data_IF_342464823157
#
_entry.id   IF_342464823157
#
_cell.length_a   1.000
_cell.length_b   1.000
_cell.length_c   1.000
_cell.angle_alpha   90.00
_cell.angle_beta   90.00
_cell.angle_gamma   90.00
#
_symmetry.space_group_name_H-M   'P 1'
#
loop_
_entity.id
_entity.type
_entity.pdbx_description
1 polymer ?
#
# COMPACT_ATOMS: atom_id res chain seq x y z
N UNK A 1 1.95 -1.68 -26.31
CA UNK A 1 0.87 -1.18 -25.48
C UNK A 1 0.51 -0.07 -25.03
N UNK A 2 -0.59 1.11 -24.44
CA UNK A 2 -0.53 2.25 -24.26
C UNK A 2 -1.37 1.95 -22.86
N UNK A 3 -0.94 2.77 -21.81
CA UNK A 3 -1.81 3.75 -21.06
C UNK A 3 -3.08 3.98 -21.03
N UNK A 4 -4.02 2.93 -20.66
CA UNK A 4 -5.56 3.39 -20.60
C UNK A 4 -6.29 4.21 -19.20
N UNK A 5 -7.54 5.02 -19.03
CA UNK A 5 -7.42 4.88 -17.77
C UNK A 5 -9.62 4.92 -17.88
N UNK A 6 -9.89 4.05 -17.01
CA UNK A 6 -11.59 3.45 -16.83
C UNK A 6 -12.18 4.37 -16.16
N UNK A 7 -13.28 4.51 -16.04
CA UNK A 7 -14.65 5.82 -15.90
C UNK A 7 -14.60 6.35 -14.42
N UNK A 8 -13.04 5.67 -13.63
CA UNK A 8 -12.87 5.93 -12.34
C UNK A 8 -11.12 6.88 -12.19
N UNK A 9 -10.85 6.97 -13.56
CA UNK A 9 -9.75 7.13 -13.36
C UNK A 9 -8.28 6.29 -13.41
N UNK A 10 -8.42 5.33 -13.51
CA UNK A 10 -7.59 4.12 -12.53
C UNK A 10 -6.68 3.92 -13.91
N UNK A 11 -5.63 3.79 -13.71
CA UNK A 11 -4.82 3.23 -14.72
C UNK A 11 -4.83 1.84 -15.20
N UNK A 12 -5.03 1.32 -16.45
CA UNK A 12 -5.16 0.21 -16.85
C UNK A 12 -4.46 0.00 -18.02
N UNK A 13 -3.55 -1.13 -18.58
CA UNK A 13 -2.91 -1.68 -20.06
C UNK A 13 -3.90 -2.97 -20.36
N UNK A 14 -4.15 -2.27 -21.95
CA UNK A 14 -4.43 -3.97 -22.28
C UNK A 14 -3.73 -4.84 -23.19
N UNK A 15 -2.75 -5.74 -22.73
CA UNK A 15 -2.14 -6.33 -23.94
C UNK A 15 -2.92 -7.35 -25.07
N UNK A 16 -3.53 -7.62 -24.72
CA UNK A 16 -4.72 -8.24 -26.02
C UNK A 16 -6.05 -8.23 -25.60
N UNK A 17 -6.85 -7.81 -26.55
CA UNK A 17 -8.75 -7.72 -26.67
C UNK A 17 -9.18 -8.46 -25.20
N UNK A 18 -7.99 -9.79 -25.09
CA UNK A 18 -9.00 -10.44 -23.86
C UNK A 18 -7.99 -10.50 -22.70
N UNK A 19 -7.07 -9.69 -22.79
CA UNK A 19 -6.57 -10.13 -21.34
C UNK A 19 -5.89 -8.32 -21.32
N UNK A 20 -6.45 -7.90 -19.98
CA UNK A 20 -6.58 -6.32 -19.54
C UNK A 20 -5.73 -6.65 -18.05
N UNK A 21 -4.69 -5.56 -18.17
CA UNK A 21 -3.73 -5.53 -16.46
C UNK A 21 -4.14 -4.16 -15.95
N UNK A 22 -5.05 -4.29 -14.73
CA UNK A 22 -5.84 -3.41 -14.21
C UNK A 22 -4.89 -3.70 -12.52
N UNK A 23 -4.80 -2.39 -12.13
CA UNK A 23 -4.31 -1.92 -10.22
C UNK A 23 -5.69 -2.82 -9.64
N UNK A 24 -5.55 -3.97 -8.68
CA UNK A 24 -6.57 -3.88 -8.26
C UNK A 24 -6.31 -3.59 -6.38
N UNK A 25 -7.55 -2.52 -6.64
CA UNK A 25 -8.01 -1.48 -5.38
C UNK A 25 -9.39 -1.26 -4.97
N UNK A 26 -9.41 -3.01 -4.91
CA UNK A 26 -11.09 -3.02 -4.36
C UNK A 26 -10.44 -3.50 -3.09
N UNK A 27 -11.47 -2.49 -2.08
CA UNK A 27 -11.54 -3.05 -0.51
C UNK A 27 -12.18 -4.19 -0.06
N UNK A 28 -11.98 -5.19 0.25
CA UNK A 28 -12.11 -6.65 0.16
C UNK A 28 -13.95 -6.62 1.43
N UNK A 29 -14.59 -5.42 1.28
CA UNK A 29 -15.82 -5.40 2.12
C UNK A 29 -17.05 -6.31 1.70
N UNK A 30 -16.91 -7.03 0.06
CA UNK A 30 -17.43 -8.00 -0.20
C UNK A 30 -17.32 -9.51 0.40
N UNK A 31 -15.88 -9.74 1.13
CA UNK A 31 -16.05 -10.74 1.67
C UNK A 31 -16.22 -10.89 3.04
N UNK A 32 -17.18 -11.83 3.63
CA UNK A 32 -17.60 -11.90 4.74
C UNK A 32 -16.75 -12.21 5.94
N UNK A 33 -15.60 -12.82 5.88
CA UNK A 33 -15.00 -13.27 6.21
C UNK A 33 -13.63 -12.43 6.78
N UNK A 34 -13.39 -11.39 5.79
CA UNK A 34 -12.47 -10.44 5.99
C UNK A 34 -13.13 -9.68 6.54
N UNK A 35 -14.47 -9.15 6.60
CA UNK A 35 -14.80 -8.50 7.04
C UNK A 35 -15.25 -8.47 8.72
N UNK A 36 -15.93 -9.77 8.96
CA UNK A 36 -16.01 -10.19 10.31
C UNK A 36 -14.28 -10.14 11.26
N UNK A 37 -13.41 -10.38 10.12
CA UNK A 37 -11.39 -10.81 10.74
C UNK A 37 -10.98 -9.09 11.20
N UNK A 38 -11.76 -8.27 10.57
CA UNK A 38 -11.27 -6.75 10.33
C UNK A 38 -12.41 -6.26 11.66
N UNK A 39 -13.29 -6.92 12.04
CA UNK A 39 -14.29 -6.13 12.76
C UNK A 39 -13.54 -7.03 14.59
N UNK A 40 -13.21 -7.90 14.51
CA UNK A 40 -12.81 -8.80 15.59
C UNK A 40 -11.24 -8.26 15.91
N UNK A 41 -10.54 -8.53 15.20
CA UNK A 41 -9.24 -8.85 15.06
C UNK A 41 -8.41 -6.64 15.41
N UNK A 42 -9.22 -5.52 14.31
CA UNK A 42 -9.07 -4.24 14.51
C UNK A 42 -10.00 -3.33 14.46
N UNK A 43 -11.15 -3.92 15.29
CA UNK A 43 -12.03 -3.32 15.91
C UNK A 43 -12.76 -2.28 14.76
N UNK A 44 -12.53 -2.59 13.62
CA UNK A 44 -13.29 -1.55 12.52
C UNK A 44 -14.85 -1.77 12.35
N UNK A 45 -15.47 -1.06 12.96
CA UNK A 45 -16.65 -1.01 13.07
C UNK A 45 -16.78 0.73 12.81
N UNK A 46 -18.44 0.81 11.58
CA UNK A 46 -18.53 2.19 11.63
C UNK A 46 -18.45 3.17 12.26
N UNK A 47 -18.48 3.28 13.76
CA UNK A 47 -18.47 4.05 14.73
C UNK A 47 -17.20 4.48 15.36
N UNK A 48 -16.36 3.01 15.41
CA UNK A 48 -15.25 3.04 15.59
C UNK A 48 -13.88 3.83 13.96
N UNK A 49 -14.82 3.31 13.25
CA UNK A 49 -13.76 4.11 11.70
C UNK A 49 -13.87 5.18 11.74
N UNK A 50 -15.06 6.34 12.33
CA UNK A 50 -15.68 7.43 11.87
C UNK A 50 -14.80 8.35 13.06
N UNK A 51 -14.98 7.77 14.48
CA UNK A 51 -14.37 8.43 15.65
C UNK A 51 -12.39 8.73 15.70
N UNK A 52 -12.30 7.11 14.73
CA UNK A 52 -10.76 7.19 14.56
C UNK A 52 -9.89 8.11 13.50
N UNK A 53 -11.25 8.28 12.38
CA UNK A 53 -10.64 9.11 11.30
C UNK A 53 -10.82 10.71 11.89
N UNK A 54 -11.45 11.01 12.83
CA UNK A 54 -12.06 12.61 13.33
C UNK A 54 -10.62 12.54 14.20
N UNK A 55 -10.31 11.65 15.00
CA UNK A 55 -9.77 11.83 15.70
C UNK A 55 -7.99 12.59 15.48
N UNK A 56 -7.61 11.33 14.43
CA UNK A 56 -6.66 10.97 13.78
C UNK A 56 -6.19 12.53 12.91
N UNK A 57 -7.25 13.02 12.18
CA UNK A 57 -7.32 14.32 11.66
C UNK A 57 -7.11 15.09 12.02
N UNK A 58 -7.32 15.44 13.52
CA UNK A 58 -7.42 16.47 14.54
C UNK A 58 -5.88 16.36 15.29
N UNK A 59 -5.24 15.34 15.31
CA UNK A 59 -3.44 15.31 15.90
C UNK A 59 -2.94 15.72 14.27
N UNK A 60 -3.03 15.23 12.94
CA UNK A 60 -2.29 15.78 12.61
C UNK A 60 -2.16 17.51 11.68
N UNK A 61 -3.12 17.95 12.57
CA UNK A 61 -3.81 19.23 12.55
C UNK A 61 -2.41 19.97 12.85
N UNK A 62 -1.50 19.62 14.27
CA UNK A 62 -0.44 19.83 14.77
C UNK A 62 1.11 19.42 13.97
N UNK A 63 0.76 18.96 12.91
CA UNK A 63 2.10 18.31 11.94
C UNK A 63 1.68 18.86 10.90
N UNK A 64 1.45 20.05 10.28
CA UNK A 64 1.39 20.82 9.07
C UNK A 64 3.08 21.08 8.44
N UNK A 65 4.02 20.66 9.20
CA UNK A 65 4.73 20.81 8.69
C UNK A 65 4.80 19.39 7.01
N UNK A 66 4.05 18.30 7.74
CA UNK A 66 4.49 17.23 6.59
C UNK A 66 3.08 17.21 5.38
N UNK A 67 3.39 16.96 4.48
CA UNK A 67 2.41 16.62 3.15
C UNK A 67 1.89 15.68 3.24
N UNK A 68 0.78 15.42 3.95
CA UNK A 68 0.10 14.46 4.26
C UNK A 68 -0.83 14.75 4.06
N UNK A 69 -1.52 13.75 3.02
CA UNK A 69 -3.36 13.85 2.11
C UNK A 69 -4.39 13.45 3.33
N UNK A 70 -4.61 14.39 4.36
CA UNK A 70 -5.39 14.46 5.55
C UNK A 70 -6.72 14.49 5.54
N UNK A 71 -7.08 14.77 3.84
CA UNK A 71 -8.47 14.44 3.08
C UNK A 71 -9.01 12.95 3.08
N UNK A 72 -7.78 12.36 2.61
CA UNK A 72 -7.90 11.07 1.80
C UNK A 72 -8.39 10.09 2.89
N UNK A 73 -9.53 9.25 3.46
CA UNK A 73 -10.12 8.37 3.82
C UNK A 73 -9.09 6.93 4.08
N UNK A 74 -9.35 6.60 2.48
CA UNK A 74 -8.02 5.64 2.28
C UNK A 74 -7.18 5.69 2.35
N UNK A 75 -6.29 7.05 2.35
CA UNK A 75 -5.03 7.07 2.71
C UNK A 75 -4.74 6.49 4.50
N UNK A 76 -5.43 7.51 5.20
CA UNK A 76 -5.74 7.21 6.69
C UNK A 76 -6.03 6.15 7.09
N UNK A 77 -6.83 5.20 6.38
CA UNK A 77 -6.79 3.84 6.50
C UNK A 77 -5.38 2.41 6.74
N UNK A 78 -5.24 3.20 5.73
CA UNK A 78 -3.59 2.61 5.99
C UNK A 78 -2.73 2.22 7.26
N UNK A 79 -2.83 3.80 7.48
CA UNK A 79 -2.10 3.39 8.92
C UNK A 79 -2.87 3.22 10.31
N UNK A 80 -4.05 3.55 10.12
CA UNK A 80 -5.27 3.06 10.97
C UNK A 80 -5.63 1.66 11.21
N UNK A 81 -5.58 0.87 10.11
CA UNK A 81 -5.57 -1.06 9.83
C UNK A 81 -4.69 -1.40 11.07
N UNK A 82 -3.50 -1.44 10.44
CA UNK A 82 -2.39 -2.10 11.67
C UNK A 82 -2.33 -1.55 12.81
N UNK A 83 -2.58 -0.46 12.66
CA UNK A 83 -2.93 -0.04 14.64
C UNK A 83 -4.20 0.17 15.11
N UNK A 84 -4.97 -0.96 14.62
CA UNK A 84 -6.78 -1.56 15.04
C UNK A 84 -7.50 -0.46 15.33
N UNK A 85 -6.95 0.56 15.24
CA UNK A 85 -7.87 2.27 14.55
C UNK A 85 -7.24 3.36 16.34
N UNK A 86 -6.30 3.02 16.64
CA UNK A 86 -5.62 3.71 17.75
C UNK A 86 -5.34 5.12 17.17
N UNK A 87 -6.13 6.02 17.42
CA UNK A 87 -5.26 7.30 16.59
C UNK A 87 -3.94 7.60 16.71
N UNK A 88 -3.79 7.58 17.98
CA UNK A 88 -2.54 7.84 18.86
C UNK A 88 -1.57 7.10 18.18
N UNK A 89 -1.52 5.49 18.13
CA UNK A 89 -0.86 4.62 17.36
C UNK A 89 -0.46 5.06 15.71
N UNK A 90 -1.25 5.34 15.36
CA UNK A 90 -1.27 5.58 13.79
C UNK A 90 -0.31 6.96 13.66
N UNK A 91 -0.65 7.82 14.41
CA UNK A 91 0.00 9.37 14.30
C UNK A 91 1.31 8.72 14.09
N UNK A 92 1.76 7.87 15.31
CA UNK A 92 3.53 7.55 15.78
C UNK A 92 3.78 6.87 14.39
N UNK A 93 3.00 5.77 13.98
CA UNK A 93 3.64 5.56 12.92
C UNK A 93 3.62 6.36 11.41
N UNK A 94 2.63 7.07 11.17
CA UNK A 94 2.56 8.47 10.30
C UNK A 94 4.29 8.73 10.53
N UNK A 95 4.49 9.34 11.61
CA UNK A 95 5.52 10.57 11.83
C UNK A 95 6.91 9.58 11.76
N UNK A 96 7.15 8.07 12.07
CA UNK A 96 7.52 6.87 11.69
C UNK A 96 8.35 7.01 10.48
N UNK A 97 7.19 6.98 9.20
CA UNK A 97 7.03 6.75 7.95
C UNK A 97 7.32 7.79 6.83
N UNK A 98 7.14 8.93 7.68
CA UNK A 98 7.97 10.98 7.25
C UNK A 98 9.28 10.78 7.38
N UNK A 99 9.62 10.14 8.70
CA UNK A 99 10.97 10.07 9.50
C UNK A 99 11.72 9.35 8.35
N UNK A 100 11.16 8.41 8.08
CA UNK A 100 12.19 7.42 6.94
C UNK A 100 12.22 7.96 5.56
N UNK A 101 11.07 8.07 5.32
CA UNK A 101 10.99 9.26 4.14
C UNK A 101 12.07 9.93 3.81
N UNK A 102 12.31 10.95 4.71
CA UNK A 102 12.91 12.47 4.80
C UNK A 102 14.63 11.83 4.40
N UNK A 103 14.84 10.01 5.17
CA UNK A 103 16.33 10.04 4.82
C UNK A 103 16.46 9.43 3.54
N UNK A 104 17.10 10.56 3.04
CA UNK A 104 17.95 10.00 1.14
C UNK A 104 18.68 8.93 0.95
N UNK A 105 19.10 8.23 2.18
CA UNK A 105 19.79 7.02 1.72
C UNK A 105 18.82 6.02 1.81
N UNK A 106 17.74 5.86 2.21
CA UNK A 106 16.89 4.64 1.96
C UNK A 106 16.37 4.81 0.20
N UNK A 107 15.94 3.40 0.00
CA UNK A 107 15.61 2.44 -1.39
C UNK A 107 14.24 3.45 -2.23
N UNK A 108 13.82 4.47 -1.05
CA UNK A 108 12.39 5.51 -1.71
C UNK A 108 12.98 6.43 -2.62
N UNK A 109 14.10 7.04 -2.28
CA UNK A 109 14.90 8.01 -3.48
C UNK A 109 15.21 7.67 -5.17
N UNK A 110 14.43 8.38 -5.70
CA UNK A 110 14.43 7.90 -7.45
C UNK A 110 13.68 6.72 -7.48
N UNK A 111 12.91 6.11 -7.02
CA UNK A 111 12.25 4.52 -7.55
C UNK A 111 11.59 5.04 -9.07
N UNK A 112 12.41 5.03 -10.10
CA UNK A 112 11.64 4.67 -11.22
C UNK A 112 11.79 3.13 -11.73
N UNK A 113 10.46 3.37 -12.73
CA UNK A 113 10.49 2.38 -13.70
C UNK A 113 11.77 1.18 -14.20
N UNK A 114 12.80 2.30 -14.31
CA UNK A 114 13.81 1.99 -14.84
C UNK A 114 15.36 1.56 -13.88
N UNK A 115 14.92 1.93 -12.86
CA UNK A 115 15.55 1.60 -11.59
C UNK A 115 15.38 -0.17 -11.14
N UNK A 116 14.38 -0.55 -11.06
CA UNK A 116 13.59 -1.60 -10.79
C UNK A 116 13.23 -2.53 -12.00
N UNK A 117 14.02 -2.23 -13.29
CA UNK A 117 13.91 -2.89 -14.72
C UNK A 117 14.42 -4.05 -13.50
N UNK A 118 15.84 -4.16 -13.83
CA UNK A 118 16.88 -4.94 -13.63
C UNK A 118 15.88 -6.35 -12.47
N UNK A 119 15.83 -5.67 -11.36
CA UNK A 119 15.07 -6.87 -10.10
C UNK A 119 13.87 -7.19 -10.67
N UNK A 120 12.70 -6.39 -11.51
CA UNK A 120 12.07 -7.67 -12.22
C UNK A 120 12.56 -8.60 -13.25
N UNK A 121 13.08 -8.24 -14.30
CA UNK A 121 13.80 -9.14 -15.23
C UNK A 121 14.26 -10.09 -14.70
N UNK A 122 15.05 -9.84 -13.71
CA UNK A 122 16.15 -10.88 -13.32
C UNK A 122 15.61 -11.99 -11.92
N UNK A 123 13.82 -11.80 -12.01
CA UNK A 123 13.25 -12.22 -11.10
C UNK A 123 13.53 -12.30 -9.79
N UNK A 124 13.92 -11.09 -9.16
CA UNK A 124 14.99 -10.98 -7.99
C UNK A 124 13.42 -10.78 -6.85
N UNK A 125 12.58 -9.78 -7.15
CA UNK A 125 11.27 -9.86 -6.54
C UNK A 125 9.84 -10.10 -7.54
N UNK A 126 9.25 -10.98 -7.06
CA UNK A 126 7.96 -11.40 -7.97
C UNK A 126 7.07 -11.33 -6.88
N UNK A 127 5.76 -10.70 -7.66
CA UNK A 127 4.75 -10.75 -7.26
C UNK A 127 3.56 -11.60 -7.76
N UNK A 128 3.06 -12.95 -7.15
CA UNK A 128 2.40 -14.02 -7.56
C UNK A 128 1.03 -13.77 -7.40
N UNK A 129 0.34 -14.23 -8.54
CA UNK A 129 -0.85 -13.92 -9.28
C UNK A 129 -1.88 -14.05 -8.27
N UNK A 130 -1.78 -15.32 -7.54
CA UNK A 130 -2.35 -16.12 -6.95
C UNK A 130 -2.15 -15.78 -5.15
N UNK A 131 -3.28 -15.42 -4.95
CA UNK A 131 -3.21 -15.37 -3.05
C UNK A 131 -3.28 -16.71 -1.99
N UNK A 132 -2.71 -16.38 -1.02
CA UNK A 132 -2.97 -17.31 -0.45
C UNK A 132 -4.21 -18.02 0.53
N UNK A 133 -4.18 -19.06 1.50
CA UNK A 133 -5.80 -19.48 1.75
C UNK A 133 -6.13 -17.96 2.92
N UNK A 134 -5.76 -16.78 2.95
CA UNK A 134 -6.15 -15.82 3.62
C UNK A 134 -5.93 -14.54 3.24
N UNK A 135 -6.07 -14.93 1.89
CA UNK A 135 -6.48 -13.44 0.53
C UNK A 135 -4.84 -12.51 0.73
N UNK A 136 -4.14 -13.27 1.52
CA UNK A 136 -2.63 -12.54 1.47
C UNK A 136 -2.50 -12.01 0.10
N UNK A 137 -1.57 -10.96 -0.31
CA UNK A 137 -0.43 -11.05 -1.33
C UNK A 137 0.77 -11.96 -1.03
N UNK A 138 1.29 -12.47 -1.95
CA UNK A 138 2.44 -13.31 -1.80
C UNK A 138 3.63 -12.71 -2.49
N UNK A 139 4.50 -12.27 -2.23
CA UNK A 139 5.93 -11.40 -2.26
C UNK A 139 6.82 -12.93 -2.59
N UNK A 140 7.70 -12.95 -3.50
CA UNK A 140 8.60 -14.22 -3.42
C UNK A 140 9.95 -13.59 -3.90
N UNK A 141 10.90 -13.63 -2.81
CA UNK A 141 12.13 -12.87 -3.63
C UNK A 141 12.92 -14.29 -3.18
N UNK A 142 13.98 -13.99 -4.41
CA UNK A 142 15.14 -14.83 -4.96
C UNK A 142 16.79 -14.18 -4.21
N UNK A 143 16.72 -14.86 -3.03
CA UNK A 143 17.82 -14.13 -2.01
C UNK A 143 18.92 -15.10 -2.48
N UNK A 144 19.21 -15.83 -3.50
CA UNK A 144 20.73 -16.73 -3.62
C UNK A 144 21.50 -16.72 -5.13
N UNK A 145 20.55 -16.21 -6.06
CA UNK A 145 21.50 -16.72 -7.45
C UNK A 145 21.39 -15.01 -8.03
N UNK A 146 22.70 -14.70 -8.42
CA UNK A 146 22.86 -13.45 -9.21
C UNK A 146 23.41 -12.30 -8.37
N UNK A 147 24.08 -12.44 -7.26
CA UNK A 147 25.05 -11.67 -6.27
C UNK A 147 26.68 -10.91 -7.63
N UNK A 148 26.32 -11.63 -8.59
CA UNK A 148 27.61 -11.81 -9.58
C UNK A 148 28.29 -10.23 -10.37
N UNK A 149 26.97 -9.69 -10.85
CA UNK A 149 27.12 -8.56 -11.62
C UNK A 149 25.87 -7.02 -11.59
N UNK A 150 25.56 -7.17 -10.27
CA UNK A 150 24.97 -5.92 -10.06
C UNK A 150 26.06 -4.81 -9.05
N UNK A 151 27.02 -4.85 -9.48
CA UNK A 151 28.18 -3.69 -9.29
C UNK A 151 28.56 -3.09 -10.51
N UNK A 152 28.17 -2.33 -10.63
CA UNK A 152 28.44 -1.20 -11.90
C UNK A 152 28.21 0.46 -11.24
#
# INVERSE_FOLDING_TARGET
MALKFDDQGAPFIEVDPNVCLKLDLSEYDDDAECVRKAREELRETPEVVQESLRELRSLLKEHSDLNISVDDDAFLKKFLRPTKYYPQSALNMILGWYKFKANKKFVTDDMSTNRIRVALEEKIVQLLPTRDQHGRRIIFVEMGCKCGNLIV
#
